data_IF_100246622769
#
_entry.id   IF_100246622769
#
_cell.length_a   1.000
_cell.length_b   1.000
_cell.length_c   1.000
_cell.angle_alpha   90.00
_cell.angle_beta   90.00
_cell.angle_gamma   90.00
#
_symmetry.space_group_name_H-M   'P 1'
#
loop_
_entity.id
_entity.type
_entity.pdbx_description
1 polymer ?
#
# COMPACT_ATOMS: atom_id res chain seq x y z
N UNK A 1 8.61 19.61 -6.30
CA UNK A 1 7.44 19.08 -6.80
C UNK A 1 7.48 18.06 -8.03
N UNK A 2 7.99 18.18 -9.07
CA UNK A 2 7.32 17.37 -9.91
C UNK A 2 7.94 16.04 -10.31
N UNK A 3 8.45 15.15 -9.17
CA UNK A 3 8.59 14.12 -8.17
C UNK A 3 8.27 13.51 -7.23
N UNK A 4 7.31 14.13 -6.64
CA UNK A 4 6.38 13.92 -5.52
C UNK A 4 5.07 13.39 -5.58
N UNK A 5 4.65 12.79 -4.84
CA UNK A 5 3.58 11.91 -4.63
C UNK A 5 2.20 13.09 -4.64
N UNK A 6 2.62 14.28 -4.28
CA UNK A 6 1.73 15.46 -3.11
C UNK A 6 1.71 16.42 -4.86
N UNK A 7 0.29 17.00 -4.48
CA UNK A 7 0.11 17.99 -5.75
C UNK A 7 0.67 19.84 -5.32
N UNK A 8 0.60 19.99 -5.76
CA UNK A 8 0.73 21.98 -5.45
C UNK A 8 -0.42 22.04 -5.36
N UNK A 9 -0.17 23.09 -3.67
CA UNK A 9 -1.65 23.51 -2.94
C UNK A 9 -2.50 22.38 -2.11
N UNK A 10 -1.79 20.92 -2.14
CA UNK A 10 -2.95 19.92 -1.68
C UNK A 10 -2.48 19.84 -0.23
N UNK A 11 -3.67 19.88 0.30
CA UNK A 11 -3.52 20.08 2.11
C UNK A 11 -3.51 18.55 2.17
N UNK A 12 -2.49 18.70 3.50
CA UNK A 12 -1.84 17.14 3.99
C UNK A 12 -1.51 16.66 5.13
N UNK A 13 -1.73 15.99 6.02
CA UNK A 13 -1.23 16.02 7.41
C UNK A 13 0.33 16.26 7.43
N UNK A 14 0.51 16.53 7.92
CA UNK A 14 2.36 16.86 8.66
C UNK A 14 3.21 15.86 8.73
N UNK A 15 2.00 15.11 9.53
CA UNK A 15 2.77 13.64 9.83
C UNK A 15 3.36 13.11 8.28
N UNK A 16 2.60 12.61 7.42
CA UNK A 16 2.72 12.16 6.04
C UNK A 16 3.63 13.21 5.52
N UNK A 17 3.19 14.09 5.23
CA UNK A 17 5.02 15.08 4.95
C UNK A 17 5.88 14.79 5.00
N UNK A 18 6.21 14.19 6.70
CA UNK A 18 7.46 14.43 7.19
C UNK A 18 7.86 13.04 7.11
N UNK A 19 7.02 11.89 6.65
CA UNK A 19 7.51 10.34 6.30
C UNK A 19 8.24 10.64 5.44
N UNK A 20 7.08 10.94 4.51
CA UNK A 20 7.96 11.05 2.67
C UNK A 20 9.10 12.12 3.16
N UNK A 21 9.16 13.01 3.62
CA UNK A 21 10.35 13.84 3.03
C UNK A 21 12.00 12.39 3.78
N UNK A 22 11.54 12.08 4.68
CA UNK A 22 12.61 11.15 5.16
C UNK A 22 12.98 9.85 4.05
N UNK A 23 11.99 9.41 3.70
CA UNK A 23 12.50 8.46 2.60
C UNK A 23 12.94 9.51 1.19
N UNK A 24 12.73 10.29 0.86
CA UNK A 24 13.16 11.20 -0.21
C UNK A 24 14.60 11.92 0.20
N UNK A 25 14.82 11.72 1.65
CA UNK A 25 16.44 11.89 1.85
C UNK A 25 16.78 10.71 2.14
N UNK A 26 16.71 10.06 2.21
CA UNK A 26 17.16 8.25 2.46
C UNK A 26 17.06 8.05 0.47
N UNK A 27 16.75 8.40 -0.24
CA UNK A 27 16.66 8.42 -1.86
C UNK A 27 17.96 9.21 -2.30
N UNK A 28 18.36 10.74 -1.51
CA UNK A 28 18.97 11.52 -1.85
C UNK A 28 18.36 11.93 -2.64
N UNK A 29 16.69 12.75 -2.74
CA UNK A 29 16.29 13.36 -3.55
C UNK A 29 15.93 14.71 -2.86
N UNK A 30 15.90 15.51 -3.12
CA UNK A 30 15.16 16.84 -2.38
C UNK A 30 14.28 16.56 -1.55
N UNK A 31 13.89 17.15 0.09
CA UNK A 31 12.51 17.03 0.34
C UNK A 31 11.55 17.96 -0.66
N UNK A 32 10.19 17.82 -0.11
CA UNK A 32 9.78 18.41 -0.17
C UNK A 32 8.71 19.45 0.70
N UNK A 33 8.68 20.98 0.34
CA UNK A 33 8.39 22.21 0.68
C UNK A 33 7.11 22.11 1.19
N UNK A 34 6.74 22.76 2.38
CA UNK A 34 5.01 22.88 2.84
C UNK A 34 5.15 23.91 3.61
N UNK A 35 4.07 24.87 3.91
CA UNK A 35 3.97 25.29 5.01
C UNK A 35 2.89 24.72 5.94
N UNK A 36 2.81 25.65 7.19
CA UNK A 36 1.59 24.72 7.95
C UNK A 36 0.79 25.73 8.30
N UNK A 37 -0.51 24.77 7.97
CA UNK A 37 -1.95 25.69 8.38
C UNK A 37 -2.35 25.21 9.41
N UNK A 38 -2.73 26.32 10.15
CA UNK A 38 -3.11 26.32 11.32
C UNK A 38 -5.12 25.98 11.58
N UNK A 39 -5.67 25.05 11.60
CA UNK A 39 -7.18 24.69 11.05
C UNK A 39 -7.67 24.82 13.02
N UNK A 40 -9.41 25.27 12.83
CA UNK A 40 -9.77 25.02 13.98
C UNK A 40 -10.30 23.42 13.89
N UNK A 41 -10.96 23.05 15.33
CA UNK A 41 -10.90 21.36 15.67
C UNK A 41 -11.78 20.63 14.75
N UNK A 42 -13.43 21.60 14.27
CA UNK A 42 -14.24 21.63 13.40
C UNK A 42 -14.08 20.79 12.06
N UNK A 43 -12.95 21.68 11.55
CA UNK A 43 -12.51 21.61 9.93
C UNK A 43 -11.06 20.82 10.45
N UNK A 44 -10.59 20.31 11.33
CA UNK A 44 -9.67 19.79 11.22
C UNK A 44 -10.03 18.12 11.46
N UNK A 45 -11.54 17.80 12.50
CA UNK A 45 -11.87 16.98 12.70
C UNK A 45 -12.83 16.68 10.97
N UNK A 46 -13.02 16.47 10.26
CA UNK A 46 -13.81 16.79 9.05
C UNK A 46 -12.41 16.43 7.94
N UNK A 47 -11.48 16.85 7.92
CA UNK A 47 -10.54 16.66 7.26
C UNK A 47 -9.19 15.35 7.64
N UNK A 48 -9.96 14.29 8.18
CA UNK A 48 -9.01 13.15 8.56
C UNK A 48 -9.20 12.30 7.53
N UNK A 49 -8.47 11.75 7.38
CA UNK A 49 -8.32 10.74 6.34
C UNK A 49 -9.32 9.49 6.16
N UNK A 50 -9.69 9.26 7.19
CA UNK A 50 -11.22 7.89 7.24
C UNK A 50 -11.98 8.95 7.56
N UNK A 51 -12.46 8.46 6.47
CA UNK A 51 -14.30 8.84 5.91
C UNK A 51 -15.27 8.46 7.12
N UNK A 52 -14.72 7.25 7.63
CA UNK A 52 -16.10 6.40 8.76
C UNK A 52 -15.52 7.44 10.00
N UNK A 53 -14.31 7.59 10.38
CA UNK A 53 -14.29 8.64 11.53
C UNK A 53 -15.38 10.29 11.25
N UNK A 54 -14.53 10.62 10.37
CA UNK A 54 -15.24 11.89 9.34
C UNK A 54 -17.02 12.09 9.13
N UNK A 55 -17.46 11.21 9.27
CA UNK A 55 -18.86 10.95 8.86
C UNK A 55 -19.34 10.78 10.17
N UNK A 56 -18.74 10.23 11.10
CA UNK A 56 -19.51 9.87 12.17
C UNK A 56 -19.44 11.10 13.22
N UNK A 57 -18.62 12.48 13.11
CA UNK A 57 -18.52 13.55 13.44
C UNK A 57 -19.51 14.64 13.00
N UNK A 58 -19.75 14.80 11.37
CA UNK A 58 -20.51 15.93 11.38
C UNK A 58 -20.79 15.57 10.22
N UNK A 59 -21.67 16.16 9.06
CA UNK A 59 -21.96 16.17 7.28
C UNK A 59 -21.64 15.22 6.86
N UNK A 60 -22.03 13.68 7.61
CA UNK A 60 -22.37 12.58 6.76
C UNK A 60 -22.77 12.64 5.86
N UNK A 61 -23.89 12.69 4.73
CA UNK A 61 -24.26 12.82 3.70
C UNK A 61 -23.50 13.56 2.73
N UNK A 62 -22.42 14.72 3.08
CA UNK A 62 -21.48 14.94 2.46
C UNK A 62 -20.27 13.98 2.22
N UNK A 63 -19.67 13.74 3.40
CA UNK A 63 -18.66 13.20 3.38
C UNK A 63 -18.82 11.35 3.17
N UNK A 64 -20.06 10.85 3.01
CA UNK A 64 -20.08 10.04 2.50
C UNK A 64 -20.40 9.79 1.05
N UNK A 65 -20.91 10.85 0.07
CA UNK A 65 -21.02 10.96 -1.09
C UNK A 65 -19.05 11.22 -1.71
N UNK A 66 -18.58 12.48 -1.15
CA UNK A 66 -17.38 12.36 -1.40
C UNK A 66 -16.29 11.33 -1.62
N UNK A 67 -16.35 10.30 -0.24
CA UNK A 67 -15.66 9.19 -0.53
C UNK A 67 -15.98 8.00 -1.49
N UNK A 68 -17.44 7.71 -1.74
CA UNK A 68 -18.11 7.00 -2.58
C UNK A 68 -17.79 7.44 -3.79
N UNK A 69 -17.72 8.64 -4.23
CA UNK A 69 -17.49 9.01 -5.16
C UNK A 69 -16.30 8.74 -5.38
N UNK A 70 -14.69 8.95 -4.80
CA UNK A 70 -13.39 9.05 -4.88
C UNK A 70 -13.56 7.70 -4.59
N UNK A 71 -13.88 6.19 -4.58
CA UNK A 71 -13.76 5.33 -4.38
C UNK A 71 -12.92 4.77 -3.11
N UNK A 72 -12.92 5.54 -1.92
CA UNK A 72 -11.59 5.90 -0.65
C UNK A 72 -12.28 4.43 -0.12
N UNK A 73 -11.01 4.06 0.51
CA UNK A 73 -11.03 2.59 1.43
C UNK A 73 -10.43 3.20 2.93
N UNK A 74 -11.16 2.53 4.16
CA UNK A 74 -10.67 2.94 5.28
C UNK A 74 -10.61 1.91 5.73
N UNK A 75 -8.73 2.12 6.06
CA UNK A 75 -7.68 1.53 7.08
C UNK A 75 -8.07 0.67 8.18
N UNK A 76 -9.04 1.64 9.34
CA UNK A 76 -9.96 1.37 10.46
C UNK A 76 -8.77 1.42 11.22
N UNK A 77 -7.53 1.99 11.23
CA UNK A 77 -6.25 1.95 11.93
C UNK A 77 -6.75 3.35 13.00
N UNK A 78 -7.86 4.21 12.91
CA UNK A 78 -8.12 4.93 14.20
C UNK A 78 -8.75 4.30 15.32
N UNK A 79 -9.19 4.86 16.77
CA UNK A 79 -9.90 4.43 17.66
C UNK A 79 -11.67 4.40 17.45
N UNK A 80 -12.31 5.46 16.94
CA UNK A 80 -13.51 5.78 16.41
C UNK A 80 -13.74 4.39 15.22
N UNK A 81 -13.02 4.28 14.27
CA UNK A 81 -13.42 3.98 12.99
C UNK A 81 -13.31 2.32 13.77
N UNK A 82 -12.78 1.61 14.69
CA UNK A 82 -12.62 0.14 15.37
C UNK A 82 -14.00 0.43 16.22
N UNK A 83 -13.96 1.11 17.02
CA UNK A 83 -15.73 1.36 17.46
C UNK A 83 -16.68 1.40 16.67
N UNK A 84 -16.80 1.72 16.08
CA UNK A 84 -17.81 2.26 14.83
C UNK A 84 -17.97 0.32 14.47
N UNK A 85 -17.09 -0.67 14.09
CA UNK A 85 -17.29 -1.25 13.73
C UNK A 85 -17.10 -2.53 14.38
N UNK A 86 -16.78 -2.15 15.30
CA UNK A 86 -17.29 -3.38 16.56
C UNK A 86 -15.61 -4.56 16.57
N UNK A 87 -14.73 -3.92 16.35
CA UNK A 87 -13.16 -4.55 16.41
C UNK A 87 -12.84 -3.60 17.93
N UNK A 88 -11.70 -4.57 18.12
CA UNK A 88 -10.70 -4.24 19.50
C UNK A 88 -10.19 -3.02 18.73
N UNK A 89 -10.02 -1.96 19.72
CA UNK A 89 -9.20 -0.32 19.61
C UNK A 89 -7.80 -1.09 19.90
N UNK A 90 -7.35 0.16 18.80
CA UNK A 90 -5.90 0.31 18.63
C UNK A 90 -4.72 0.88 20.16
N UNK A 91 -5.39 0.99 21.30
CA UNK A 91 -5.01 1.30 22.80
C UNK A 91 -4.98 0.04 23.22
N UNK A 92 -3.99 0.35 24.66
CA UNK A 92 -4.48 -0.41 25.54
C UNK A 92 -4.00 -1.75 25.25
N UNK A 93 -5.29 -2.36 25.78
CA UNK A 93 -5.17 -4.30 25.40
C UNK A 93 -5.25 -4.39 24.01
N UNK A 94 -5.81 -4.10 23.55
CA UNK A 94 -6.05 -3.95 21.62
C UNK A 94 -4.76 -3.17 21.50
N UNK A 95 -3.89 -2.84 21.53
CA UNK A 95 -2.81 -2.81 20.89
C UNK A 95 -2.06 -3.87 20.63
N UNK A 96 -1.94 -4.99 21.47
CA UNK A 96 -1.34 -6.29 21.16
C UNK A 96 -1.78 -6.97 19.94
N UNK A 97 -3.12 -7.06 20.11
CA UNK A 97 -3.97 -7.47 18.92
C UNK A 97 -3.46 -6.76 17.66
N UNK A 98 -3.27 -5.48 17.53
CA UNK A 98 -3.41 -4.77 16.08
C UNK A 98 -2.00 -4.82 15.68
N UNK A 99 -1.26 -4.92 17.14
CA UNK A 99 0.81 -5.20 16.03
C UNK A 99 0.77 -6.88 16.02
N UNK A 100 0.13 -7.43 16.36
CA UNK A 100 -0.23 -8.83 15.93
C UNK A 100 -0.36 -8.93 14.26
N UNK A 101 -1.51 -8.34 14.20
CA UNK A 101 -2.24 -8.41 12.80
C UNK A 101 -1.08 -7.40 11.74
N UNK A 102 -0.46 -6.13 12.13
CA UNK A 102 0.09 -5.70 11.31
C UNK A 102 1.19 -6.71 11.41
N UNK A 103 2.08 -6.98 11.61
CA UNK A 103 3.13 -8.01 11.45
C UNK A 103 2.51 -9.30 10.26
N UNK A 104 1.49 -10.00 10.86
CA UNK A 104 1.38 -10.98 10.05
C UNK A 104 0.65 -10.73 8.74
N UNK A 105 0.13 -9.36 8.35
CA UNK A 105 -0.04 -8.22 7.48
C UNK A 105 1.09 -8.31 6.24
N UNK A 106 2.16 -7.39 7.10
CA UNK A 106 3.74 -7.49 6.71
C UNK A 106 4.05 -8.78 5.58
N UNK A 107 4.22 -9.47 7.11
CA UNK A 107 4.64 -11.71 6.54
C UNK A 107 3.74 -12.01 5.01
N UNK A 108 2.54 -11.49 5.04
CA UNK A 108 1.59 -12.08 4.23
C UNK A 108 1.90 -11.38 2.79
N UNK A 109 2.24 -10.17 3.18
CA UNK A 109 2.81 -9.05 1.96
C UNK A 109 3.97 -9.34 1.09
N UNK A 110 5.18 -9.77 2.12
CA UNK A 110 6.33 -10.46 2.19
C UNK A 110 6.06 -12.20 1.37
N UNK A 111 5.10 -12.59 1.62
CA UNK A 111 5.07 -14.11 1.49
C UNK A 111 4.75 -14.09 -0.01
N UNK A 112 3.44 -12.93 -0.59
CA UNK A 112 2.83 -13.31 -1.97
C UNK A 112 4.12 -12.15 -3.09
N UNK A 113 4.66 -11.32 -2.59
CA UNK A 113 5.89 -10.98 -3.33
C UNK A 113 6.79 -11.69 -4.23
N UNK A 114 7.51 -12.56 -2.63
CA UNK A 114 8.34 -13.89 -2.96
C UNK A 114 7.68 -14.99 -3.92
N UNK A 115 6.35 -15.01 -3.80
CA UNK A 115 5.75 -16.19 -4.39
C UNK A 115 5.43 -15.40 -6.02
N UNK A 116 5.41 -13.67 -6.46
CA UNK A 116 5.58 -13.36 -7.80
C UNK A 116 6.80 -13.61 -8.54
N UNK A 117 7.96 -13.32 -7.87
CA UNK A 117 9.19 -13.38 -8.14
C UNK A 117 9.90 -15.01 -8.32
N UNK A 118 9.13 -16.08 -7.71
CA UNK A 118 9.43 -17.14 -8.07
C UNK A 118 8.47 -17.62 -9.38
N UNK A 119 7.70 -17.30 -9.57
CA UNK A 119 7.01 -17.66 -10.96
C UNK A 119 7.46 -16.94 -12.23
N UNK A 120 8.46 -15.65 -11.86
CA UNK A 120 8.63 -14.89 -13.07
C UNK A 120 10.36 -15.55 -13.19
N UNK A 121 10.67 -16.08 -11.99
CA UNK A 121 11.85 -16.85 -12.27
C UNK A 121 12.11 -18.19 -13.30
N UNK A 122 10.84 -18.88 -12.49
CA UNK A 122 10.47 -20.42 -13.34
C UNK A 122 10.02 -19.93 -14.63
N UNK A 123 8.75 -18.91 -15.04
CA UNK A 123 8.67 -18.79 -16.47
C UNK A 123 10.52 -18.10 -17.28
N UNK A 124 11.07 -17.50 -16.52
CA UNK A 124 12.13 -17.54 -17.38
C UNK A 124 13.58 -18.71 -17.40
N UNK A 125 13.31 -19.57 -16.75
CA UNK A 125 14.16 -20.47 -17.05
C UNK A 125 13.66 -22.16 -18.17
N UNK A 126 11.96 -21.39 -18.17
CA UNK A 126 11.59 -22.37 -19.07
C UNK A 126 10.47 -21.74 -20.12
N UNK A 127 11.58 -20.75 -20.92
CA UNK A 127 11.45 -20.25 -22.13
C UNK A 127 12.00 -21.18 -22.99
N UNK A 128 11.34 -22.42 -23.60
CA UNK A 128 12.15 -23.19 -24.30
C UNK A 128 11.97 -22.41 -25.79
N UNK A 129 13.14 -21.86 -26.06
CA UNK A 129 13.24 -21.28 -27.40
C UNK A 129 12.72 -22.23 -28.34
N UNK A 130 12.70 -21.80 -29.88
CA UNK A 130 12.59 -22.78 -31.22
C UNK A 130 13.26 -23.49 -31.14
N UNK A 131 14.70 -22.99 -30.89
CA UNK A 131 15.98 -23.48 -31.44
C UNK A 131 16.32 -24.49 -30.33
N UNK A 132 16.14 -23.97 -29.32
CA UNK A 132 16.63 -25.34 -28.13
C UNK A 132 15.46 -26.48 -28.08
N UNK A 133 14.54 -26.24 -29.00
CA UNK A 133 13.46 -27.74 -29.20
C UNK A 133 14.04 -28.42 -30.32
N UNK A 134 14.64 -27.51 -31.11
CA UNK A 134 15.02 -28.23 -32.52
C UNK A 134 16.63 -29.17 -32.09
N UNK A 135 17.24 -28.58 -31.15
CA UNK A 135 18.19 -28.97 -30.94
C UNK A 135 18.18 -30.50 -29.77
N UNK A 136 17.56 -30.10 -29.51
CA UNK A 136 16.58 -31.36 -28.15
C UNK A 136 15.93 -32.44 -29.05
N UNK A 137 15.13 -32.31 -29.99
CA UNK A 137 15.35 -32.85 -31.01
C UNK A 137 16.08 -33.86 -31.66
N UNK A 138 17.05 -32.71 -32.46
CA UNK A 138 18.30 -33.82 -32.91
C UNK A 138 19.20 -34.23 -32.12
N UNK A 139 19.26 -34.15 -31.05
CA UNK A 139 19.94 -35.42 -30.23
C UNK A 139 19.31 -36.58 -29.38
N UNK A 140 17.60 -36.32 -29.56
CA UNK A 140 17.03 -37.66 -29.53
C UNK A 140 17.07 -38.06 -30.69
N UNK A 141 17.07 -38.14 -31.87
CA UNK A 141 16.95 -38.78 -32.91
C UNK A 141 18.28 -39.03 -33.14
N UNK A 142 19.43 -38.37 -33.29
CA UNK A 142 21.09 -38.89 -32.88
C UNK A 142 21.54 -40.12 -32.00
N UNK A 143 20.74 -40.16 -30.87
CA UNK A 143 20.83 -41.09 -30.21
C UNK A 143 20.46 -42.48 -30.14
N UNK A 144 19.13 -42.54 -31.28
CA UNK A 144 18.44 -43.52 -31.90
C UNK A 144 18.92 -44.43 -32.63
N UNK A 145 20.07 -43.91 -33.17
CA UNK A 145 21.33 -44.17 -34.77
C UNK A 145 22.55 -44.85 -34.41
N UNK A 146 22.59 -45.28 -33.09
CA UNK A 146 24.07 -45.24 -32.64
C UNK A 146 24.08 -46.62 -31.65
N UNK A 147 22.85 -47.20 -32.00
CA UNK A 147 22.48 -48.39 -31.15
C UNK A 147 21.84 -49.40 -32.72
#
# INVERSE_FOLDING_TARGET
AYDSEFLEGEQVEVARVKIVNRQREAEGKPPVEFERELLGITKASLATESFISAASFQETTRVLTEAAVAGKRDELRGLKENVIVGRLIPAGTGFAYHQNRHKHRLVDDVVAKLSEEDEAAIADEFVITADDATQNLATLLNSEIED
#
